data_IF_976691902841
#
_entry.id   IF_976691902841
#
_cell.length_a   1.000
_cell.length_b   1.000
_cell.length_c   1.000
_cell.angle_alpha   90.00
_cell.angle_beta   90.00
_cell.angle_gamma   90.00
#
_symmetry.space_group_name_H-M   'P 1'
#
loop_
_entity.id
_entity.type
_entity.pdbx_description
1 polymer ?
#
# COMPACT_ATOMS: atom_id res chain seq x y z
N UNK A 1 2.43 -13.64 4.86
CA UNK A 1 1.43 -12.91 4.17
C UNK A 1 1.24 -11.86 3.26
N UNK A 2 2.02 -10.91 3.37
CA UNK A 2 2.09 -9.73 2.69
C UNK A 2 2.31 -10.33 1.81
N UNK A 3 3.81 -11.17 1.53
CA UNK A 3 4.51 -11.27 0.04
C UNK A 3 3.38 -11.79 -0.94
N UNK A 4 2.44 -13.13 -0.28
CA UNK A 4 1.58 -14.07 -1.20
C UNK A 4 0.58 -13.03 -1.82
N UNK A 5 0.16 -12.11 -0.92
CA UNK A 5 -0.90 -11.28 -1.18
C UNK A 5 -0.72 -10.44 -2.43
N UNK A 6 1.15 -9.90 -2.27
CA UNK A 6 1.50 -9.01 -3.53
C UNK A 6 1.68 -10.27 -5.11
N UNK A 7 1.87 -11.37 -4.29
CA UNK A 7 1.87 -12.39 -5.58
C UNK A 7 0.26 -12.30 -6.18
N UNK A 8 -0.33 -13.09 -5.63
CA UNK A 8 -1.64 -12.45 -6.70
C UNK A 8 -2.46 -11.29 -7.09
N UNK A 9 -1.65 -10.33 -6.24
CA UNK A 9 -1.77 -8.81 -7.19
C UNK A 9 -1.17 -8.76 -8.21
N UNK A 10 0.14 -9.14 -8.42
CA UNK A 10 1.04 -9.32 -9.52
C UNK A 10 -0.03 -9.89 -10.88
N UNK A 11 -0.43 -11.35 -10.72
CA UNK A 11 -0.93 -12.26 -11.15
C UNK A 11 -2.12 -11.58 -11.92
N UNK A 12 -3.00 -11.22 -10.78
CA UNK A 12 -3.95 -10.87 -11.07
C UNK A 12 -4.50 -9.32 -12.35
N UNK A 13 -3.69 -8.53 -11.77
CA UNK A 13 -3.15 -7.38 -12.68
C UNK A 13 -2.85 -7.83 -14.09
N UNK A 14 -1.48 -8.67 -14.35
CA UNK A 14 -1.38 -9.14 -15.48
C UNK A 14 -2.27 -9.93 -16.11
N UNK A 15 -2.75 -10.82 -15.42
CA UNK A 15 -4.22 -11.64 -16.23
C UNK A 15 -5.21 -10.39 -16.98
N UNK A 16 -5.24 -9.25 -16.02
CA UNK A 16 -6.21 -8.23 -16.98
C UNK A 16 -5.32 -7.06 -17.97
N UNK A 17 -4.18 -7.24 -18.15
CA UNK A 17 -3.60 -6.45 -18.91
C UNK A 17 -2.55 -5.39 -18.51
N UNK A 18 -3.09 -5.69 -17.27
CA UNK A 18 -1.77 -4.38 -16.29
C UNK A 18 -0.47 -4.55 -16.52
N UNK A 19 0.38 -3.79 -17.08
CA UNK A 19 2.13 -4.41 -16.88
C UNK A 19 2.53 -4.40 -15.41
N UNK A 20 3.02 -5.09 -15.26
CA UNK A 20 3.54 -4.91 -13.61
C UNK A 20 5.24 -5.32 -13.57
N UNK A 21 5.75 -3.98 -13.24
CA UNK A 21 7.42 -4.00 -13.86
C UNK A 21 8.05 -4.31 -12.52
N UNK A 22 7.43 -4.53 -11.09
CA UNK A 22 8.41 -5.58 -10.22
C UNK A 22 7.45 -5.96 -9.41
N UNK A 23 7.59 -6.73 -8.13
CA UNK A 23 7.41 -7.52 -7.19
C UNK A 23 8.24 -7.73 -6.26
N UNK A 24 8.75 -6.03 -5.50
CA UNK A 24 10.13 -6.57 -4.86
C UNK A 24 9.65 -6.78 -2.91
N UNK A 25 10.39 -7.56 -2.27
CA UNK A 25 10.55 -7.37 -1.20
C UNK A 25 11.85 -7.52 -0.57
N UNK A 26 12.20 -6.22 -0.14
CA UNK A 26 13.77 -5.67 0.61
C UNK A 26 13.55 -5.38 1.90
N UNK A 27 14.13 -5.65 3.31
CA UNK A 27 14.35 -4.99 4.12
C UNK A 27 15.07 -3.30 4.13
N UNK A 28 15.21 -3.01 2.84
CA UNK A 28 15.95 -1.29 2.60
C UNK A 28 15.00 -0.80 1.83
N UNK A 29 14.50 0.12 2.79
CA UNK A 29 13.12 1.07 2.11
C UNK A 29 13.86 2.11 0.91
N UNK A 30 15.23 2.32 1.50
CA UNK A 30 16.20 3.02 -0.06
C UNK A 30 15.41 2.10 -1.35
N UNK A 31 16.56 1.13 -1.35
CA UNK A 31 16.04 -0.06 -2.34
C UNK A 31 15.11 0.27 -3.07
N UNK A 32 13.36 -0.18 -1.94
CA UNK A 32 12.36 -0.10 -2.71
C UNK A 32 11.81 1.05 -3.30
N UNK A 33 12.11 2.37 -2.57
CA UNK A 33 12.04 3.51 -3.41
C UNK A 33 12.37 3.89 -5.13
N UNK A 34 13.85 3.50 -4.72
CA UNK A 34 14.35 3.55 -6.00
C UNK A 34 14.86 3.08 -6.86
N UNK A 35 13.97 1.10 -6.88
CA UNK A 35 13.64 0.70 -7.53
C UNK A 35 12.38 1.08 -8.26
N UNK A 36 11.50 1.33 -7.54
CA UNK A 36 10.15 1.88 -8.32
C UNK A 36 10.38 3.52 -8.88
N UNK A 37 11.58 4.36 -8.66
CA UNK A 37 11.45 5.04 -9.51
C UNK A 37 12.01 5.11 -10.96
N UNK A 38 13.15 3.93 -10.72
CA UNK A 38 13.99 3.51 -11.59
C UNK A 38 13.20 2.85 -12.58
N UNK A 39 11.67 2.47 -12.20
CA UNK A 39 11.12 1.25 -13.41
C UNK A 39 9.97 2.04 -14.10
N UNK A 40 9.69 4.22 -13.66
CA UNK A 40 9.19 4.57 -14.04
C UNK A 40 7.61 3.90 -13.95
N UNK A 41 7.48 3.26 -13.11
CA UNK A 41 5.82 2.91 -12.76
C UNK A 41 4.93 4.23 -12.28
N UNK A 42 3.82 3.95 -13.08
CA UNK A 42 2.40 5.08 -12.57
C UNK A 42 2.20 4.86 -11.66
N UNK A 43 1.77 3.53 -10.61
CA UNK A 43 0.96 3.52 -9.35
C UNK A 43 2.47 2.49 -8.73
N UNK A 44 2.63 2.92 -7.32
CA UNK A 44 3.26 2.14 -6.20
C UNK A 44 2.71 1.72 -4.88
N UNK A 45 2.18 0.77 -4.99
CA UNK A 45 1.68 0.01 -4.11
C UNK A 45 2.32 -1.10 -2.95
N UNK A 46 2.70 -0.37 -1.83
CA UNK A 46 3.32 -1.21 -1.01
C UNK A 46 2.09 -2.04 0.09
N UNK A 47 2.29 -3.11 0.30
CA UNK A 47 0.73 -4.46 0.87
C UNK A 47 1.99 -4.49 2.10
N UNK A 48 1.18 -4.29 3.34
CA UNK A 48 1.28 -4.78 4.51
C UNK A 48 0.62 -5.25 5.21
N UNK A 49 0.77 -5.57 6.74
CA UNK A 49 0.27 -6.53 7.71
C UNK A 49 -0.08 -5.53 9.28
N UNK A 50 -0.63 -5.07 9.64
CA UNK A 50 -0.31 -4.02 10.62
C UNK A 50 -0.28 -4.57 12.00
N UNK A 51 -0.06 -4.37 13.06
CA UNK A 51 0.51 -4.73 14.28
C UNK A 51 0.26 -3.80 15.33
N UNK A 52 -0.75 -4.18 16.68
CA UNK A 52 -0.07 -2.87 17.73
C UNK A 52 -0.18 -3.60 19.44
N UNK A 53 -1.68 -4.77 19.73
CA UNK A 53 -1.79 -4.62 20.97
C UNK A 53 -2.49 -6.44 21.10
N UNK A 54 -2.73 -6.92 19.89
CA UNK A 54 -3.57 -8.38 19.32
C UNK A 54 -4.78 -7.81 19.60
N UNK A 55 -5.34 -6.65 20.01
CA UNK A 55 -6.98 -6.99 19.82
C UNK A 55 -7.50 -5.37 18.91
N UNK A 56 -6.26 -4.66 18.38
CA UNK A 56 -6.40 -3.85 16.78
C UNK A 56 -7.00 -4.59 15.34
N UNK A 57 -8.15 -4.17 14.88
CA UNK A 57 -8.48 -5.06 13.61
C UNK A 57 -8.58 -4.10 12.64
N UNK A 58 -9.03 -4.35 11.60
CA UNK A 58 -9.39 -3.95 10.38
C UNK A 58 -8.50 -3.36 9.43
N UNK A 59 -8.87 -2.57 7.92
CA UNK A 59 -7.98 -2.24 7.09
C UNK A 59 -7.71 -0.89 6.86
N UNK A 60 -6.55 -0.35 6.82
CA UNK A 60 -6.21 1.28 6.30
C UNK A 60 -5.24 1.23 5.47
N UNK A 61 -5.27 2.43 4.28
CA UNK A 61 -4.37 2.41 3.64
C UNK A 61 -4.45 4.38 3.78
N UNK A 62 -2.43 4.08 3.76
CA UNK A 62 -2.10 5.24 3.44
C UNK A 62 -1.09 5.90 2.00
N UNK A 63 -1.97 6.99 2.34
CA UNK A 63 -1.38 7.88 0.68
C UNK A 63 -0.34 9.74 1.03
N UNK A 64 0.33 9.99 0.17
CA UNK A 64 1.25 10.87 0.73
C UNK A 64 0.14 12.06 1.24
N UNK A 65 0.22 12.92 2.12
CA UNK A 65 -1.15 13.96 2.49
C UNK A 65 -1.53 14.96 1.27
N UNK A 66 -0.71 15.09 0.31
CA UNK A 66 -1.06 16.68 -0.59
C UNK A 66 -0.97 15.78 -2.15
N UNK A 67 -0.95 14.17 -2.20
CA UNK A 67 -1.93 13.53 -3.54
C UNK A 67 -2.89 13.19 -3.67
N UNK A 68 -3.89 14.23 -4.24
CA UNK A 68 -5.19 14.08 -5.04
C UNK A 68 -5.43 12.45 -5.41
N UNK A 69 -4.24 12.11 -6.02
CA UNK A 69 -4.60 10.71 -6.86
C UNK A 69 -4.06 9.87 -5.77
N UNK A 70 -3.24 9.76 -4.74
CA UNK A 70 -2.89 9.29 -3.60
C UNK A 70 -4.33 9.00 -2.79
N UNK A 71 -4.92 9.81 -2.67
CA UNK A 71 -6.20 9.68 -1.62
C UNK A 71 -7.28 9.05 -2.25
N UNK A 72 -7.22 9.08 -4.14
CA UNK A 72 -8.52 8.49 -4.39
C UNK A 72 -8.06 6.77 -4.50
N UNK A 73 -6.52 7.04 -4.80
CA UNK A 73 -6.50 5.28 -5.29
C UNK A 73 -6.65 4.57 -3.45
N UNK A 74 -5.85 5.12 -2.69
CA UNK A 74 -6.23 5.04 -1.45
C UNK A 74 -7.83 4.52 -0.80
N UNK A 75 -8.69 5.26 -1.28
CA UNK A 75 -10.28 5.01 -0.85
C UNK A 75 -10.51 4.12 -2.28
N UNK A 76 -10.41 3.91 -3.50
CA UNK A 76 -10.57 2.66 -4.09
C UNK A 76 -10.56 1.18 -3.62
N UNK A 77 -8.72 1.62 -3.41
CA UNK A 77 -8.69 0.06 -2.42
C UNK A 77 -8.94 -0.49 -1.76
N UNK A 78 -8.97 0.67 -0.85
CA UNK A 78 -9.87 0.52 0.87
C UNK A 78 -11.23 -0.10 0.48
N UNK A 79 -11.77 0.55 0.31
CA UNK A 79 -13.61 -0.11 -0.18
C UNK A 79 -13.75 -1.25 -0.74
N UNK A 80 -12.89 -1.36 -1.81
CA UNK A 80 -12.87 -3.07 -2.42
C UNK A 80 -11.87 -4.12 -1.53
N UNK A 81 -11.68 -4.11 -0.33
CA UNK A 81 -10.76 -4.82 0.39
C UNK A 81 -12.02 -4.93 1.72
N UNK A 82 -12.69 -3.75 1.96
CA UNK A 82 -14.04 -3.93 3.35
C UNK A 82 -15.29 -4.22 2.75
N UNK A 83 -15.40 -3.81 1.52
CA UNK A 83 -16.19 -4.72 0.68
C UNK A 83 -16.08 -6.48 0.62
N UNK A 84 -15.07 -6.89 0.11
CA UNK A 84 -14.67 -8.00 -0.26
C UNK A 84 -14.63 -9.18 0.99
N UNK A 85 -13.93 -8.60 2.54
CA UNK A 85 -13.72 -9.21 3.38
C UNK A 85 -14.79 -8.62 4.40
N UNK A 86 -15.18 -7.64 4.28
CA UNK A 86 -16.05 -7.24 5.72
C UNK A 86 -14.78 -6.85 6.98
N UNK A 87 -13.91 -6.48 7.09
CA UNK A 87 -13.00 -5.66 7.56
C UNK A 87 -13.46 -4.36 8.27
N UNK A 88 -13.09 -4.53 9.75
CA UNK A 88 -13.33 -2.81 10.03
C UNK A 88 -12.89 -1.84 9.52
N UNK A 89 -13.47 -0.81 8.80
CA UNK A 89 -12.79 0.10 8.10
C UNK A 89 -12.40 1.37 9.49
N UNK A 90 -11.24 1.62 8.90
CA UNK A 90 -9.99 2.18 9.65
C UNK A 90 -9.81 3.52 8.71
N UNK A 91 -10.43 3.93 7.25
CA UNK A 91 -10.26 5.08 6.41
C UNK A 91 -8.86 5.13 5.94
N UNK A 92 -9.13 6.21 4.96
CA UNK A 92 -7.91 6.70 4.05
C UNK A 92 -6.88 7.47 5.07
N UNK A 93 -5.59 7.65 5.10
CA UNK A 93 -4.90 8.42 5.95
C UNK A 93 -3.58 9.20 5.10
N UNK A 94 -4.19 10.51 5.07
CA UNK A 94 -2.76 11.44 4.75
C UNK A 94 -1.47 11.13 5.78
N UNK A 95 -0.30 10.65 5.35
CA UNK A 95 0.92 10.81 5.67
C UNK A 95 1.74 12.08 5.64
N UNK A 96 1.97 12.71 6.40
CA UNK A 96 2.45 13.84 6.53
C UNK A 96 3.74 13.71 7.13
N UNK A 97 5.23 14.28 6.17
CA UNK A 97 6.30 14.13 6.74
C UNK A 97 6.64 15.03 7.94
N UNK A 98 7.64 14.53 8.88
CA UNK A 98 7.14 15.44 10.56
C UNK A 98 6.37 15.34 11.36
N UNK A 99 5.30 14.30 11.33
CA UNK A 99 3.83 14.12 11.84
C UNK A 99 3.89 12.38 12.01
N UNK A 100 3.53 11.89 10.79
CA UNK A 100 2.79 10.66 10.36
C UNK A 100 3.41 10.32 9.03
N UNK A 101 4.57 10.95 8.90
CA UNK A 101 5.28 10.69 7.45
C UNK A 101 5.93 9.37 7.21
N UNK A 102 5.38 8.52 6.47
CA UNK A 102 5.79 7.31 5.89
C UNK A 102 6.99 6.90 4.96
N UNK A 103 8.20 6.45 4.76
CA UNK A 103 9.40 6.40 3.83
C UNK A 103 8.93 6.41 2.81
N UNK A 104 8.50 5.64 2.62
CA UNK A 104 7.95 4.92 0.76
C UNK A 104 7.28 5.95 0.14
N UNK A 105 6.53 6.60 1.11
CA UNK A 105 5.40 7.43 0.90
C UNK A 105 5.97 8.86 0.55
N UNK A 106 6.70 9.25 1.10
CA UNK A 106 7.54 10.35 0.66
C UNK A 106 8.85 10.27 -0.07
N UNK A 107 9.39 9.45 -0.55
CA UNK A 107 10.14 9.68 -1.32
C UNK A 107 9.92 8.86 -2.74
N UNK A 108 9.12 8.50 -3.08
CA UNK A 108 8.94 7.52 -4.74
C UNK A 108 7.99 8.65 -5.10
N UNK A 109 8.50 8.85 -6.70
CA UNK A 109 8.01 9.83 -7.61
C UNK A 109 6.28 9.29 -8.09
N UNK A 110 6.21 7.67 -8.28
CA UNK A 110 5.17 7.20 -8.53
C UNK A 110 3.46 7.67 -7.53
N UNK A 111 2.64 7.53 -8.05
CA UNK A 111 1.71 7.58 -7.16
C UNK A 111 1.34 6.63 -6.47
N UNK A 112 1.79 6.85 -5.16
CA UNK A 112 1.86 5.91 -4.30
C UNK A 112 0.83 5.93 -2.90
N UNK A 113 0.76 4.43 -2.47
CA UNK A 113 0.13 3.94 -1.13
C UNK A 113 0.98 3.11 -0.36
N UNK A 114 -0.09 2.69 0.81
CA UNK A 114 0.83 1.76 1.91
C UNK A 114 -0.39 1.29 2.66
N UNK A 115 -0.84 0.31 2.00
CA UNK A 115 -2.13 -0.58 2.25
C UNK A 115 -1.42 -1.40 3.33
N UNK A 116 -2.30 -1.20 4.70
CA UNK A 116 -2.15 -2.48 6.10
C UNK A 116 -3.92 -3.29 5.81
N UNK A 117 -3.51 -4.13 5.38
CA UNK A 117 -4.87 -5.19 4.94
C UNK A 117 -5.51 -5.53 6.30
N UNK A 118 -4.97 -6.01 7.51
CA UNK A 118 -5.33 -6.32 8.60
C UNK A 118 -4.52 -6.69 9.59
N UNK A 119 -4.71 -6.52 10.62
CA UNK A 119 -3.81 -6.36 11.77
C UNK A 119 -3.24 -7.97 12.02
N UNK A 120 -2.09 -8.17 12.20
CA UNK A 120 -1.39 -9.94 12.02
C UNK A 120 -1.35 -10.08 13.32
N UNK A 121 -1.29 -9.73 14.59
CA UNK A 121 -1.40 -9.89 16.05
C UNK A 121 -2.92 -10.29 16.35
N UNK A 122 -3.69 -9.97 15.60
CA UNK A 122 -4.80 -10.25 15.40
C UNK A 122 -5.14 -11.29 16.51
#
# INVERSE_FOLDING_TARGET
MAKSVAELVEQYLTDAGVEVVGNLQSDSLEEVVDTSNESEADLFISIHCNACNGNARGTEVWYYHRSAYGEMLADCIRNQIVDALGTADRGSKGAKPGVNGLYVLNNTGATAVLVELAFIDN
#
